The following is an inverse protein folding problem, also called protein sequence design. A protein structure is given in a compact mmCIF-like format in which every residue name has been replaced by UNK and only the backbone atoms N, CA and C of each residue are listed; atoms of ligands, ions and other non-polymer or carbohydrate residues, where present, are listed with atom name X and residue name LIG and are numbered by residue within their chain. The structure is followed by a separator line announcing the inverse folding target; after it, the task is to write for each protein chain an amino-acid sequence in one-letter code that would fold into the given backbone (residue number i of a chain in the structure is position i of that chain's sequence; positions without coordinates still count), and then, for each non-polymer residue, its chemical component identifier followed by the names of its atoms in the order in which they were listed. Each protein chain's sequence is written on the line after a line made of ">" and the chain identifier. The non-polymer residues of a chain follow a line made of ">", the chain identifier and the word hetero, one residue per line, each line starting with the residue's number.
data_IF_048983308745
#
_entry.id   IF_048983308745
#
_cell.length_a   1.000
_cell.length_b   1.000
_cell.length_c   1.000
_cell.angle_alpha   90.00
_cell.angle_beta   90.00
_cell.angle_gamma   90.00
#
_symmetry.space_group_name_H-M   'P 1'
#
loop_
_entity.id
_entity.type
_entity.pdbx_description
1 polymer ?
#
# COMPACT_ATOMS: atom_id res chain seq x y z
N UNK A 1 46.03 -1.31 -4.59
CA UNK A 1 44.42 -2.45 -4.68
C UNK A 1 44.83 -3.74 -4.94
N UNK A 2 44.29 -4.80 -4.23
CA UNK A 2 43.68 -6.32 -4.54
C UNK A 2 43.32 -6.29 -5.71
N UNK A 3 43.76 -7.40 -6.84
CA UNK A 3 43.36 -7.55 -7.91
C UNK A 3 42.04 -9.40 -7.67
N UNK A 4 42.32 -9.28 -6.30
CA UNK A 4 41.16 -10.68 -6.22
C UNK A 4 39.99 -10.54 -5.54
N UNK A 5 39.73 -8.87 -4.59
CA UNK A 5 38.21 -8.86 -4.49
C UNK A 5 37.23 -8.52 -5.57
N UNK A 6 37.14 -9.58 -6.20
CA UNK A 6 35.64 -9.25 -7.93
C UNK A 6 34.18 -9.15 -6.70
N UNK A 7 33.76 -8.71 -6.65
CA UNK A 7 32.35 -8.11 -5.99
C UNK A 7 31.43 -9.08 -7.27
N UNK A 8 30.65 -10.45 -7.35
CA UNK A 8 30.36 -10.94 -8.18
C UNK A 8 28.68 -10.12 -8.00
N UNK A 9 27.75 -9.87 -8.83
CA UNK A 9 26.76 -9.65 -8.90
C UNK A 9 25.58 -10.63 -8.11
N UNK A 10 25.87 -11.70 -7.74
CA UNK A 10 25.17 -12.63 -6.82
C UNK A 10 25.47 -12.62 -5.54
N UNK A 11 26.85 -11.97 -5.17
CA UNK A 11 27.22 -11.79 -3.89
C UNK A 11 26.54 -10.28 -3.57
N UNK A 12 26.69 -8.81 -4.61
CA UNK A 12 25.48 -7.93 -4.26
C UNK A 12 24.53 -8.13 -4.16
N UNK A 13 24.09 -8.85 -4.90
CA UNK A 13 22.65 -9.12 -4.62
C UNK A 13 21.71 -10.20 -3.64
N UNK A 14 22.59 -10.77 -2.92
CA UNK A 14 22.22 -11.46 -1.51
C UNK A 14 22.32 -10.51 -0.27
N UNK A 15 23.25 -9.20 -0.80
CA UNK A 15 23.67 -8.43 0.43
C UNK A 15 22.34 -7.68 0.05
N UNK A 16 21.71 -6.97 -1.05
CA UNK A 16 20.38 -6.13 -1.20
C UNK A 16 19.14 -6.99 -0.78
N UNK A 17 18.99 -8.39 -0.80
CA UNK A 17 18.28 -8.53 -0.10
C UNK A 17 18.48 -9.46 1.39
N UNK A 18 18.86 -8.80 2.33
CA UNK A 18 19.18 -9.27 3.83
C UNK A 18 18.31 -8.16 4.63
N UNK A 19 17.29 -8.74 4.61
CA UNK A 19 17.04 -8.03 6.26
C UNK A 19 17.05 -7.66 7.32
N UNK A 20 18.56 -7.95 7.55
CA UNK A 20 19.69 -7.57 8.48
C UNK A 20 20.31 -6.36 8.27
N UNK A 21 20.15 -5.79 6.67
CA UNK A 21 20.49 -4.44 6.72
C UNK A 21 19.56 -3.57 6.98
N UNK A 22 17.74 -3.89 7.18
CA UNK A 22 17.13 -3.07 7.88
C UNK A 22 17.06 -2.97 9.07
N UNK A 23 17.18 -3.85 9.81
CA UNK A 23 17.76 -4.06 11.39
C UNK A 23 16.53 -5.31 11.96
N UNK A 24 16.06 -5.93 11.25
CA UNK A 24 15.68 -7.65 11.05
C UNK A 24 16.70 -8.65 11.17
N UNK A 25 16.76 -9.13 12.43
CA UNK A 25 16.81 -10.72 12.15
C UNK A 25 15.93 -12.34 11.90
N UNK A 26 16.90 -12.62 11.42
CA UNK A 26 15.62 -14.14 10.39
C UNK A 26 16.57 -15.10 10.65
N UNK A 27 16.67 -15.90 11.24
CA UNK A 27 16.75 -17.30 11.67
C UNK A 27 16.46 -18.71 11.22
N UNK A 28 16.95 -19.73 11.21
CA UNK A 28 16.41 -21.04 11.09
C UNK A 28 15.91 -21.48 9.83
N UNK A 29 16.48 -20.98 8.64
CA UNK A 29 16.35 -20.59 7.22
C UNK A 29 16.85 -22.12 6.54
N UNK A 30 18.06 -22.92 6.89
CA UNK A 30 18.85 -24.31 7.38
C UNK A 30 17.77 -25.32 8.26
N UNK A 31 17.49 -26.73 7.73
CA UNK A 31 18.11 -27.62 8.97
C UNK A 31 18.67 -28.91 8.28
N UNK A 32 18.33 -29.70 8.97
CA UNK A 32 18.84 -31.08 8.53
C UNK A 32 17.58 -31.90 8.75
N UNK A 33 17.28 -33.27 8.09
CA UNK A 33 16.25 -33.91 7.92
C UNK A 33 16.10 -34.92 9.08
N UNK A 34 17.27 -34.78 9.70
CA UNK A 34 17.65 -35.95 11.23
C UNK A 34 18.66 -35.40 11.60
N UNK A 35 19.43 -36.10 12.58
CA UNK A 35 20.79 -36.04 13.54
C UNK A 35 21.86 -36.51 12.75
N UNK A 36 21.08 -37.38 12.14
CA UNK A 36 22.34 -38.56 11.41
C UNK A 36 22.37 -37.92 10.23
N UNK A 37 21.53 -37.54 9.16
CA UNK A 37 21.52 -37.12 7.95
C UNK A 37 22.53 -35.50 7.87
N UNK A 38 23.72 -35.18 7.98
CA UNK A 38 23.93 -33.90 7.68
C UNK A 38 23.68 -32.98 6.83
N UNK A 39 23.04 -33.66 5.44
CA UNK A 39 22.52 -32.81 4.20
C UNK A 39 21.46 -31.63 4.53
N UNK A 40 21.62 -30.44 4.31
CA UNK A 40 21.20 -29.49 4.86
C UNK A 40 20.07 -29.03 3.23
N UNK A 41 19.00 -28.97 3.97
CA UNK A 41 18.11 -28.28 3.03
C UNK A 41 17.54 -26.95 3.65
N UNK A 42 16.93 -26.02 2.80
CA UNK A 42 16.25 -24.93 2.70
C UNK A 42 14.60 -25.04 3.42
N UNK A 43 14.35 -24.42 4.77
CA UNK A 43 12.98 -24.56 5.30
C UNK A 43 11.91 -23.31 4.02
N UNK A 44 10.58 -23.98 4.20
CA UNK A 44 10.09 -22.82 3.88
C UNK A 44 9.79 -21.62 4.70
N UNK A 45 9.45 -20.32 3.99
CA UNK A 45 9.99 -18.87 4.76
C UNK A 45 8.89 -19.26 5.94
N UNK A 46 7.46 -19.43 6.24
CA UNK A 46 6.64 -19.45 6.91
C UNK A 46 7.29 -19.85 8.39
N UNK A 47 8.31 -21.17 8.02
CA UNK A 47 8.81 -21.52 9.47
C UNK A 47 10.52 -20.94 9.66
N UNK A 48 10.55 -19.75 8.67
CA UNK A 48 11.19 -18.98 9.38
C UNK A 48 11.51 -18.17 10.75
N UNK A 49 12.31 -18.31 11.80
CA UNK A 49 12.58 -16.72 12.66
C UNK A 49 12.79 -15.79 12.41
N UNK A 50 11.58 -15.12 12.22
CA UNK A 50 11.56 -13.56 12.19
C UNK A 50 11.47 -12.83 12.92
N UNK A 51 12.26 -11.61 13.78
CA UNK A 51 12.57 -10.78 14.49
C UNK A 51 12.83 -9.57 14.07
N UNK A 52 12.01 -8.57 14.64
CA UNK A 52 11.82 -7.15 13.99
C UNK A 52 13.01 -6.23 14.69
N UNK A 53 13.62 -5.30 14.05
CA UNK A 53 14.04 -4.40 15.41
C UNK A 53 14.89 -4.76 16.40
N UNK A 54 15.39 -5.73 15.31
CA UNK A 54 16.66 -6.30 17.00
C UNK A 54 18.37 -5.34 17.24
N UNK A 55 18.64 -4.40 16.02
CA UNK A 55 19.29 -3.57 16.09
C UNK A 55 19.19 -2.65 14.85
N UNK A 56 19.84 -1.69 15.35
CA UNK A 56 19.85 -0.16 14.78
C UNK A 56 20.20 -0.72 13.03
N UNK A 57 19.21 -0.26 12.16
CA UNK A 57 19.28 -0.49 10.59
C UNK A 57 20.68 0.13 10.17
N UNK A 58 20.96 -0.20 9.40
CA UNK A 58 22.03 0.55 8.07
C UNK A 58 20.99 0.96 7.01
N UNK A 59 20.07 0.61 6.41
CA UNK A 59 19.17 1.41 5.89
C UNK A 59 17.94 1.76 6.19
N UNK A 60 16.89 2.50 5.92
CA UNK A 60 15.88 2.69 6.45
C UNK A 60 14.66 1.56 5.82
N UNK A 61 14.06 1.20 6.13
CA UNK A 61 13.03 0.17 5.82
C UNK A 61 12.05 0.08 4.61
N UNK A 62 11.98 1.29 4.48
CA UNK A 62 11.04 1.89 3.07
C UNK A 62 11.95 1.61 2.10
N UNK A 63 13.80 2.32 2.15
CA UNK A 63 15.08 2.02 1.07
C UNK A 63 15.04 0.65 0.43
N UNK A 64 14.92 0.06 1.81
CA UNK A 64 14.97 -1.59 1.38
C UNK A 64 14.27 -2.28 0.81
N UNK A 65 12.78 -2.03 0.78
CA UNK A 65 11.29 -2.54 0.50
C UNK A 65 11.52 -1.71 -1.41
N UNK A 66 11.96 -0.50 -1.52
CA UNK A 66 12.26 -0.36 -2.62
C UNK A 66 12.70 -0.64 -3.85
N UNK A 67 14.23 -1.31 -3.21
CA UNK A 67 15.38 -1.81 -3.58
C UNK A 67 15.05 -3.35 -3.84
N UNK A 68 14.14 -4.27 -3.01
CA UNK A 68 13.72 -5.58 -2.92
C UNK A 68 12.83 -5.41 -4.32
N UNK A 69 11.98 -4.67 -4.01
CA UNK A 69 10.75 -4.81 -5.36
C UNK A 69 11.24 -4.51 -6.87
N UNK A 70 12.48 -3.47 -6.66
CA UNK A 70 12.70 -3.33 -8.09
C UNK A 70 13.58 -4.50 -8.60
N UNK A 71 14.33 -4.98 -7.66
CA UNK A 71 14.59 -6.39 -7.90
C UNK A 71 13.95 -7.52 -8.02
N UNK A 72 13.40 -7.57 -8.28
CA UNK A 72 11.72 -8.44 -8.31
C UNK A 72 11.23 -8.20 -9.77
N UNK A 73 11.49 -6.99 -10.62
CA UNK A 73 10.87 -6.41 -11.52
C UNK A 73 12.15 -6.64 -12.63
N UNK A 74 11.63 -8.02 -13.88
CA UNK A 74 12.12 -8.00 -14.99
C UNK A 74 12.27 -6.73 -15.42
N UNK A 75 13.91 -6.41 -15.36
CA UNK A 75 14.08 -4.85 -15.55
C UNK A 75 15.03 -5.12 -16.93
N UNK A 76 15.07 -5.61 -18.16
CA UNK A 76 16.16 -5.78 -19.50
C UNK A 76 17.18 -4.68 -19.51
N UNK A 77 18.02 -4.53 -19.31
CA UNK A 77 19.02 -3.80 -20.03
C UNK A 77 18.90 -3.51 -21.51
N UNK A 78 19.28 -1.71 -21.92
CA UNK A 78 18.91 -1.55 -23.18
C UNK A 78 19.64 -2.41 -24.30
N UNK A 79 19.34 -2.76 -25.23
CA UNK A 79 20.43 -3.70 -26.47
C UNK A 79 22.18 -2.78 -26.47
N UNK A 80 21.53 -1.33 -26.27
CA UNK A 80 22.29 -0.31 -26.45
C UNK A 80 23.42 0.32 -25.70
N UNK A 81 23.30 0.29 -24.82
CA UNK A 81 23.84 0.93 -23.38
C UNK A 81 23.77 0.30 -21.62
N UNK A 82 24.29 0.77 -20.96
CA UNK A 82 24.42 0.88 -19.27
C UNK A 82 23.74 1.51 -19.09
N UNK A 83 22.66 1.94 -19.61
CA UNK A 83 21.43 2.84 -18.52
C UNK A 83 20.55 2.39 -18.57
N UNK A 84 19.66 1.82 -17.35
CA UNK A 84 18.24 1.71 -17.34
C UNK A 84 16.99 2.49 -17.77
N UNK A 85 16.10 2.55 -18.30
CA UNK A 85 15.50 3.45 -18.72
C UNK A 85 14.75 4.07 -17.60
N UNK A 86 14.07 4.99 -17.68
CA UNK A 86 13.26 5.72 -16.55
C UNK A 86 11.99 4.51 -16.04
N UNK A 87 11.00 4.27 -16.70
CA UNK A 87 9.93 3.28 -16.51
C UNK A 87 10.09 1.58 -16.71
N UNK A 88 11.52 1.66 -17.39
CA UNK A 88 11.84 -0.08 -17.60
C UNK A 88 11.31 -0.71 -16.08
N UNK A 89 10.31 -1.89 -16.73
CA UNK A 89 9.47 -2.81 -15.54
C UNK A 89 8.27 -2.43 -14.90
N UNK A 90 7.91 -1.04 -15.33
CA UNK A 90 6.64 -0.02 -14.47
C UNK A 90 5.56 -0.31 -15.61
N UNK A 91 5.63 -0.50 -16.86
CA UNK A 91 4.99 -0.08 -17.84
C UNK A 91 4.04 -1.51 -18.19
N UNK A 92 2.62 -1.60 -18.02
CA UNK A 92 2.44 -2.61 -18.25
C UNK A 92 0.79 -2.57 -19.59
N UNK A 93 0.53 -3.17 -20.47
CA UNK A 93 -0.92 -2.88 -21.44
C UNK A 93 -1.92 -3.28 -20.27
N UNK A 94 -3.32 -2.52 -20.17
CA UNK A 94 -3.75 -2.46 -19.80
C UNK A 94 -5.04 -3.59 -19.86
N UNK A 95 -5.08 -4.20 -20.90
CA UNK A 95 -5.66 -4.88 -21.22
C UNK A 95 -5.17 -6.36 -21.21
N UNK A 96 -4.08 -7.04 -21.38
CA UNK A 96 -3.56 -8.33 -21.38
C UNK A 96 -2.07 -8.30 -20.61
N UNK A 97 -2.54 -7.33 -19.48
CA UNK A 97 -1.25 -7.16 -18.64
C UNK A 97 -0.16 -7.22 -18.98
N UNK A 98 0.31 -7.72 -19.97
CA UNK A 98 1.95 -8.06 -20.60
C UNK A 98 2.87 -6.86 -20.44
N UNK A 99 3.60 -6.64 -20.30
CA UNK A 99 4.67 -5.67 -20.17
C UNK A 99 5.10 -4.85 -21.60
N UNK A 100 4.83 -3.73 -21.28
CA UNK A 100 5.19 -2.83 -22.83
C UNK A 100 6.82 -2.73 -22.79
N UNK A 101 7.30 -2.61 -24.20
CA UNK A 101 8.65 -2.72 -24.87
C UNK A 101 8.62 -1.24 -25.89
N UNK A 102 9.94 -0.60 -24.92
CA UNK A 102 10.48 0.21 -26.02
C UNK A 102 11.38 -0.08 -26.87
N UNK A 103 10.64 0.64 -28.41
CA UNK A 103 11.31 0.76 -29.26
C UNK A 103 11.60 2.04 -30.11
N UNK A 104 12.87 1.92 -30.56
CA UNK A 104 13.20 3.33 -31.33
C UNK A 104 12.82 3.53 -32.92
N UNK A 105 12.04 4.33 -33.22
CA UNK A 105 12.06 4.12 -34.68
C UNK A 105 12.48 5.39 -35.35
N UNK A 106 13.22 5.81 -36.29
CA UNK A 106 13.63 6.90 -36.90
C UNK A 106 12.85 6.88 -38.19
N UNK A 107 12.69 8.39 -38.27
CA UNK A 107 11.96 9.49 -38.85
C UNK A 107 12.33 10.72 -39.53
N UNK A 108 12.91 10.70 -40.87
CA UNK A 108 13.62 12.19 -41.46
C UNK A 108 14.75 12.34 -40.58
N UNK A 109 15.37 11.63 -40.18
CA UNK A 109 16.45 11.75 -39.77
C UNK A 109 16.98 11.59 -38.36
N UNK A 110 15.75 12.20 -37.59
CA UNK A 110 15.30 12.13 -36.26
C UNK A 110 15.05 10.57 -35.67
N UNK A 111 15.36 10.48 -34.76
CA UNK A 111 14.99 9.28 -33.80
C UNK A 111 13.99 9.48 -32.86
N UNK A 112 12.74 8.56 -32.88
CA UNK A 112 11.57 8.86 -31.77
C UNK A 112 11.50 7.16 -31.05
N UNK A 113 10.89 7.40 -29.72
CA UNK A 113 10.64 6.35 -29.18
C UNK A 113 9.40 6.34 -28.52
N UNK A 114 9.26 5.00 -28.86
CA UNK A 114 7.80 4.53 -28.50
C UNK A 114 7.67 3.24 -27.21
N UNK A 115 6.75 3.50 -27.02
CA UNK A 115 6.43 2.15 -25.75
C UNK A 115 5.01 1.31 -26.47
N UNK A 116 5.29 -0.28 -26.85
CA UNK A 116 4.36 -0.69 -27.43
C UNK A 116 3.67 -1.87 -26.51
N UNK A 117 2.68 -2.57 -26.75
CA UNK A 117 2.25 -3.67 -26.10
C UNK A 117 3.67 -5.45 -26.49
N UNK A 118 3.96 -5.71 -25.52
CA UNK A 118 5.09 -7.20 -25.49
C UNK A 118 4.05 -7.88 -26.46
N UNK A 119 2.87 -8.28 -26.18
CA UNK A 119 2.43 -9.69 -26.25
C UNK A 119 1.16 -9.10 -28.15
N UNK A 120 0.82 -7.90 -28.43
CA UNK A 120 1.00 -7.92 -29.79
C UNK A 120 2.32 -7.59 -30.43
N UNK A 121 2.97 -7.20 -30.06
CA UNK A 121 4.57 -7.29 -30.84
C UNK A 121 4.80 -8.75 -31.19
N UNK A 122 4.65 -9.76 -30.33
CA UNK A 122 4.83 -10.92 -30.59
C UNK A 122 4.03 -12.08 -31.35
N UNK A 123 2.77 -11.03 -31.96
CA UNK A 123 1.46 -11.54 -32.17
C UNK A 123 0.80 -12.86 -31.60
N UNK A 124 0.72 -12.72 -30.19
CA UNK A 124 -0.06 -13.38 -29.46
C UNK A 124 -1.36 -12.74 -28.78
N UNK A 125 -1.92 -11.95 -29.88
CA UNK A 125 -3.47 -11.58 -29.69
C UNK A 125 -3.63 -10.70 -28.85
N UNK A 126 -2.90 -9.26 -29.11
CA UNK A 126 -3.61 -8.14 -28.20
C UNK A 126 -3.75 -6.93 -28.92
N UNK A 127 -4.77 -6.03 -28.45
CA UNK A 127 -4.58 -4.37 -29.41
C UNK A 127 -3.67 -4.00 -29.80
N UNK A 128 -3.50 -3.15 -30.82
CA UNK A 128 -2.60 -2.36 -31.01
C UNK A 128 -2.15 -1.09 -29.70
N UNK A 129 -1.65 -1.06 -28.51
CA UNK A 129 -1.22 -0.29 -27.66
C UNK A 129 -0.24 0.32 -27.84
N UNK A 130 -0.01 1.46 -28.30
CA UNK A 130 1.34 2.04 -28.64
C UNK A 130 0.91 3.71 -27.93
N UNK A 131 2.41 3.93 -27.21
CA UNK A 131 2.10 5.75 -26.52
C UNK A 131 3.46 5.87 -26.87
N UNK A 132 4.24 7.03 -27.50
CA UNK A 132 5.03 7.68 -27.11
C UNK A 132 6.23 7.86 -26.05
N UNK A 133 7.26 8.17 -25.73
CA UNK A 133 7.64 8.29 -24.67
C UNK A 133 7.68 9.55 -24.30
N UNK A 134 8.16 10.60 -24.68
CA UNK A 134 7.57 11.69 -24.91
C UNK A 134 6.42 12.32 -23.82
N UNK A 135 5.59 12.15 -24.88
CA UNK A 135 4.21 11.91 -24.44
C UNK A 135 3.73 11.78 -22.84
N UNK A 136 4.24 10.36 -22.77
CA UNK A 136 4.38 9.38 -21.31
C UNK A 136 4.92 10.57 -20.58
N UNK A 137 6.75 10.93 -20.57
CA UNK A 137 7.11 11.54 -20.11
C UNK A 137 5.93 12.36 -18.75
N UNK A 138 5.68 13.77 -19.99
CA UNK A 138 5.19 14.42 -19.73
C UNK A 138 3.78 14.42 -18.99
N UNK A 139 3.19 13.39 -19.50
CA UNK A 139 1.58 12.65 -18.61
C UNK A 139 1.76 12.29 -17.24
N UNK A 140 3.18 11.58 -16.78
CA UNK A 140 3.33 11.49 -15.84
C UNK A 140 3.93 12.34 -14.96
N UNK A 141 5.21 13.18 -15.48
CA UNK A 141 5.75 14.18 -14.79
C UNK A 141 4.39 15.01 -13.85
N UNK A 142 3.25 15.19 -14.99
CA UNK A 142 2.15 15.88 -14.56
C UNK A 142 1.84 15.83 -13.62
N UNK A 143 1.20 14.62 -13.88
CA UNK A 143 0.57 13.84 -12.63
C UNK A 143 0.91 13.65 -11.60
N UNK A 144 2.45 13.47 -11.48
CA UNK A 144 3.27 13.11 -10.21
C UNK A 144 3.10 14.27 -9.52
N UNK A 145 3.38 15.93 -10.58
CA UNK A 145 3.46 17.23 -9.62
C UNK A 145 2.11 17.70 -9.04
N UNK A 146 1.25 17.10 -9.57
CA UNK A 146 -0.32 17.43 -9.20
C UNK A 146 -0.64 16.67 -8.20
N UNK A 147 -0.30 15.48 -7.60
CA UNK A 147 -0.66 14.37 -6.78
C UNK A 147 0.65 14.77 -5.46
N UNK A 148 1.46 15.48 -6.29
CA UNK A 148 2.21 16.14 -4.71
C UNK A 148 1.83 17.01 -4.17
N UNK A 149 1.17 18.18 -5.24
CA UNK A 149 0.41 19.13 -4.22
C UNK A 149 -0.35 18.93 -3.95
N UNK A 150 -1.70 17.55 -4.11
CA UNK A 150 -2.74 17.34 -3.33
C UNK A 150 -2.44 16.88 -1.96
N UNK A 151 -0.61 16.12 -2.05
CA UNK A 151 -0.57 15.32 -0.62
C UNK A 151 -0.20 16.33 0.44
N UNK A 152 0.47 17.70 0.23
CA UNK A 152 1.34 18.97 0.59
C UNK A 152 -0.16 19.76 1.12
N UNK A 153 -1.06 19.65 0.42
CA UNK A 153 -2.59 19.98 1.04
C UNK A 153 -3.41 19.21 1.76
N UNK A 154 -3.04 18.15 1.64
CA UNK A 154 -3.81 16.76 2.95
C UNK A 154 -2.66 17.27 4.35
N UNK A 155 -1.53 17.33 3.53
CA UNK A 155 -0.19 17.66 5.16
C UNK A 155 -0.82 18.66 5.79
N UNK A 156 -0.82 19.59 5.36
CA UNK A 156 -1.51 21.12 5.70
C UNK A 156 -2.85 20.89 6.76
N UNK A 157 -3.75 20.13 5.86
CA UNK A 157 -5.45 19.90 6.78
C UNK A 157 -5.11 18.51 7.54
N UNK A 158 -4.45 17.79 7.77
CA UNK A 158 -4.26 17.08 8.59
C UNK A 158 -3.56 18.12 9.84
N UNK A 159 -2.09 18.57 9.43
CA UNK A 159 -1.53 19.51 10.96
C UNK A 159 -2.60 20.54 11.37
N UNK A 160 -3.52 20.98 10.58
CA UNK A 160 -4.36 21.71 11.24
C UNK A 160 -5.52 20.88 12.12
N UNK A 161 -6.11 20.27 11.92
CA UNK A 161 -6.78 19.07 12.45
C UNK A 161 -6.26 18.73 14.27
N UNK A 162 -4.92 18.43 13.84
CA UNK A 162 -3.95 18.16 15.18
C UNK A 162 -3.80 19.07 16.10
N UNK A 163 -4.59 20.09 15.66
CA UNK A 163 -4.04 20.79 16.26
C UNK A 163 -5.65 21.37 17.31
N UNK A 164 -6.64 20.52 17.03
CA UNK A 164 -8.09 20.52 17.39
C UNK A 164 -8.08 20.34 19.12
N UNK A 165 -8.12 20.89 20.04
CA UNK A 165 -8.31 20.46 21.40
C UNK A 165 -9.34 18.99 21.64
N UNK A 166 -10.81 19.36 20.59
CA UNK A 166 -11.92 18.38 20.67
C UNK A 166 -11.49 16.78 20.90
N UNK A 167 -10.25 16.62 19.71
CA UNK A 167 -10.35 14.94 19.24
C UNK A 167 -9.73 13.89 20.73
N UNK A 168 -9.62 14.59 21.83
CA UNK A 168 -9.11 13.60 22.68
C UNK A 168 -10.67 12.74 23.26
N UNK A 169 -11.77 13.70 23.89
CA UNK A 169 -12.66 13.64 24.17
C UNK A 169 -13.60 12.84 23.43
N UNK A 170 -14.09 13.21 21.84
CA UNK A 170 -14.14 12.20 20.71
C UNK A 170 -13.74 10.82 20.63
N UNK A 171 -13.03 10.69 20.98
CA UNK A 171 -11.91 9.19 20.97
C UNK A 171 -12.32 8.87 21.83
N UNK A 172 -12.12 8.81 22.83
CA UNK A 172 -12.47 8.56 24.56
C UNK A 172 -14.05 8.22 24.26
N UNK A 173 -15.03 9.20 23.91
CA UNK A 173 -16.73 8.46 23.38
C UNK A 173 -16.87 7.70 22.57
N UNK A 174 -16.00 7.46 21.52
CA UNK A 174 -16.08 6.29 20.49
C UNK A 174 -15.35 5.12 20.89
N UNK A 175 -14.27 4.77 21.88
CA UNK A 175 -13.73 3.65 22.47
C UNK A 175 -14.41 3.74 23.86
N UNK A 176 -15.41 3.84 24.32
CA UNK A 176 -16.65 3.78 25.48
C UNK A 176 -17.68 3.37 24.58
N UNK A 177 -17.83 3.53 23.22
CA UNK A 177 -19.24 2.82 22.49
C UNK A 177 -18.66 1.68 22.01
N UNK A 178 -17.08 1.61 21.60
CA UNK A 178 -16.48 0.60 21.40
C UNK A 178 -16.73 -0.87 22.40
N UNK A 179 -16.13 -0.87 22.99
CA UNK A 179 -15.89 -1.17 24.43
C UNK A 179 -18.41 -2.03 25.02
N UNK A 180 -18.39 -1.31 25.12
CA UNK A 180 -20.33 -1.26 25.20
C UNK A 180 -20.70 -2.61 24.25
N UNK A 181 -20.24 -2.46 22.67
CA UNK A 181 -20.58 -2.94 21.60
C UNK A 181 -19.97 -4.25 21.52
N UNK A 182 -18.64 -4.43 22.12
CA UNK A 182 -17.35 -5.64 22.29
C UNK A 182 -18.19 -6.77 23.38
N UNK A 183 -18.96 -6.13 24.49
CA UNK A 183 -19.56 -6.34 25.74
C UNK A 183 -20.93 -7.05 25.23
N UNK A 184 -21.49 -6.37 24.33
CA UNK A 184 -23.02 -6.46 24.16
C UNK A 184 -22.79 -8.07 23.08
N UNK A 185 -21.41 -8.31 22.16
CA UNK A 185 -21.39 -9.34 21.14
C UNK A 185 -20.84 -10.51 22.35
N UNK A 186 -19.82 -10.23 23.03
CA UNK A 186 -19.68 -11.43 23.85
C UNK A 186 -21.05 -11.79 24.95
N UNK A 187 -22.56 -11.00 25.40
CA UNK A 187 -23.40 -11.69 25.96
C UNK A 187 -24.16 -12.30 25.05
N UNK A 188 -24.38 -11.83 23.67
CA UNK A 188 -25.01 -12.73 22.79
C UNK A 188 -24.12 -14.61 21.94
N UNK A 189 -22.72 -14.42 22.21
CA UNK A 189 -21.95 -15.20 22.14
C UNK A 189 -22.19 -16.45 23.44
N UNK A 190 -21.87 -15.94 24.52
CA UNK A 190 -22.64 -16.52 26.03
C UNK A 190 -23.96 -17.05 25.83
N UNK A 191 -25.35 -16.06 25.42
CA UNK A 191 -26.37 -16.80 25.28
C UNK A 191 -26.80 -17.88 24.64
N UNK A 192 -25.75 -18.06 23.12
CA UNK A 192 -26.09 -19.06 21.98
C UNK A 192 -25.41 -20.27 22.89
N UNK A 193 -24.22 -20.29 23.72
CA UNK A 193 -23.68 -21.59 24.29
C UNK A 193 -24.81 -21.84 25.51
N UNK A 194 -25.43 -21.17 26.31
CA UNK A 194 -26.18 -21.25 27.01
C UNK A 194 -27.46 -22.20 26.74
N UNK A 195 -28.29 -21.47 25.50
CA UNK A 195 -29.19 -22.11 24.86
C UNK A 195 -29.06 -23.68 23.85
N UNK A 196 -27.62 -24.14 23.71
CA UNK A 196 -26.93 -25.32 23.69
C UNK A 196 -27.09 -25.82 24.36
N UNK A 197 -27.10 -25.38 25.68
CA UNK A 197 -26.86 -26.28 27.19
C UNK A 197 -27.97 -26.62 27.66
N UNK A 198 -29.17 -26.00 27.09
CA UNK A 198 -30.34 -26.00 27.60
C UNK A 198 -31.27 -26.93 26.35
N UNK A 199 -30.85 -27.10 25.40
CA UNK A 199 -31.38 -28.22 24.32
C UNK A 199 -30.76 -29.52 24.94
N UNK A 200 -29.63 -29.20 25.33
CA UNK A 200 -28.67 -30.12 25.62
C UNK A 200 -29.64 -30.89 27.15
N UNK A 201 -30.34 -30.39 28.13
CA UNK A 201 -31.02 -30.59 29.25
C UNK A 201 -32.23 -31.00 29.01
N UNK A 202 -32.69 -30.73 27.77
CA UNK A 202 -34.15 -30.68 27.44
C UNK A 202 -35.17 -29.75 27.68
N UNK A 203 -34.81 -28.50 28.37
CA UNK A 203 -35.46 -27.71 28.90
C UNK A 203 -36.80 -26.74 27.80
N UNK A 204 -35.71 -26.80 26.12
CA UNK A 204 -36.22 -25.87 24.89
C UNK A 204 -36.45 -27.11 23.95
N UNK A 205 -37.44 -27.13 23.03
CA UNK A 205 -37.39 -27.89 22.04
C UNK A 205 -36.29 -27.42 20.53
N UNK A 206 -36.34 -28.61 19.75
CA UNK A 206 -35.22 -28.28 18.43
C UNK A 206 -36.20 -27.09 17.84
N UNK A 207 -36.84 -26.71 17.86
CA UNK A 207 -37.45 -25.39 16.67
C UNK A 207 -37.70 -24.27 17.91
N UNK A 208 -37.55 -24.12 18.93
CA UNK A 208 -37.26 -23.12 20.14
C UNK A 208 -35.89 -22.74 20.11
N UNK A 209 -34.97 -23.86 19.85
CA UNK A 209 -32.92 -23.19 20.11
C UNK A 209 -32.84 -22.61 18.50
N UNK A 210 -33.81 -23.78 17.46
CA UNK A 210 -33.18 -23.03 15.70
C UNK A 210 -34.04 -21.33 16.01
N UNK A 211 -35.31 -21.39 16.43
CA UNK A 211 -35.80 -19.34 16.04
C UNK A 211 -34.73 -18.57 17.33
N UNK A 212 -34.75 -18.99 18.79
CA UNK A 212 -33.38 -18.09 19.39
C UNK A 212 -31.88 -17.96 18.37
N UNK A 213 -31.50 -18.88 17.89
CA UNK A 213 -30.32 -19.30 17.59
C UNK A 213 -30.28 -18.26 16.13
N UNK A 214 -30.98 -18.35 15.76
CA UNK A 214 -31.35 -17.20 14.63
C UNK A 214 -31.55 -15.90 15.37
N UNK A 215 -32.00 -15.86 16.05
CA UNK A 215 -32.32 -14.10 16.89
C UNK A 215 -31.10 -13.67 17.12
N UNK A 216 -30.98 -14.60 17.94
CA UNK A 216 -29.58 -14.24 18.66
C UNK A 216 -27.93 -14.20 17.56
N UNK A 217 -27.69 -14.45 16.56
CA UNK A 217 -27.40 -14.48 15.22
C UNK A 217 -27.66 -13.46 14.44
N UNK A 218 -28.25 -12.55 14.56
CA UNK A 218 -28.64 -11.44 13.53
C UNK A 218 -28.09 -10.45 14.57
N UNK A 219 -28.94 -10.81 15.49
CA UNK A 219 -28.10 -9.48 16.77
C UNK A 219 -26.96 -9.40 16.83
N UNK A 220 -25.83 -10.54 17.24
CA UNK A 220 -24.48 -10.35 17.21
C UNK A 220 -23.79 -10.00 15.88
N UNK A 221 -24.36 -10.21 14.47
CA UNK A 221 -24.17 -9.78 13.08
C UNK A 221 -24.09 -8.61 13.32
N UNK A 222 -25.25 -8.36 13.66
CA UNK A 222 -26.05 -6.14 13.48
C UNK A 222 -24.77 -5.56 14.77
N UNK A 223 -24.38 -6.05 15.83
CA UNK A 223 -23.32 -5.46 16.90
C UNK A 223 -21.83 -5.52 16.61
N UNK A 224 -21.21 -6.81 15.58
CA UNK A 224 -20.17 -7.04 15.04
C UNK A 224 -20.26 -6.12 13.84
N UNK A 225 -21.26 -5.67 12.86
CA UNK A 225 -21.57 -4.47 11.73
C UNK A 225 -20.94 -3.56 12.94
N UNK A 226 -21.86 -3.10 13.43
CA UNK A 226 -21.55 -1.88 14.18
C UNK A 226 -20.04 -1.48 14.79
N UNK A 227 -19.65 -2.31 15.48
CA UNK A 227 -18.43 -2.97 16.26
C UNK A 227 -17.25 -2.20 15.31
N UNK A 228 -17.71 -2.50 14.27
CA UNK A 228 -16.28 -2.89 13.00
C UNK A 228 -16.43 -1.49 12.22
N UNK A 229 -17.58 -0.72 12.17
CA UNK A 229 -17.81 0.69 11.58
C UNK A 229 -17.25 2.06 13.12
N UNK A 230 -17.43 1.50 14.08
CA UNK A 230 -16.75 2.28 15.30
C UNK A 230 -15.05 1.79 15.03
N UNK A 231 -14.54 0.68 14.69
CA UNK A 231 -13.00 0.69 14.99
C UNK A 231 -12.65 1.08 13.72
N UNK A 232 -13.35 1.19 12.47
CA UNK A 232 -12.67 2.00 11.28
C UNK A 232 -12.82 3.46 11.48
N UNK A 233 -13.73 3.81 12.34
CA UNK A 233 -13.77 5.69 12.54
C UNK A 233 -13.01 5.80 13.77
N UNK A 234 -12.16 4.97 14.61
CA UNK A 234 -11.15 5.20 15.35
C UNK A 234 -9.91 5.51 14.78
N UNK A 235 -9.47 4.26 13.87
CA UNK A 235 -8.62 4.02 12.94
C UNK A 235 -8.52 5.21 12.25
N UNK A 236 -9.39 5.63 11.62
CA UNK A 236 -9.44 6.92 10.70
C UNK A 236 -8.96 8.15 11.70
N UNK A 237 -9.41 8.54 12.72
CA UNK A 237 -8.92 9.39 14.21
C UNK A 237 -7.56 9.37 14.14
N UNK A 238 -7.23 8.48 14.69
CA UNK A 238 -6.23 7.90 14.75
C UNK A 238 -4.68 7.83 13.92
N UNK A 239 -5.28 7.82 12.65
CA UNK A 239 -4.16 8.02 11.51
C UNK A 239 -4.40 9.82 10.74
N UNK A 240 -4.77 10.47 11.40
CA UNK A 240 -5.10 11.49 11.43
C UNK A 240 -3.60 12.41 12.09
N UNK A 241 -3.34 11.69 12.81
CA UNK A 241 -1.85 11.52 13.27
C UNK A 241 -0.59 11.47 12.18
N UNK A 242 -0.97 11.40 11.49
CA UNK A 242 -0.35 11.05 10.02
C UNK A 242 0.32 12.18 9.81
N UNK A 243 0.51 13.58 10.02
CA UNK A 243 1.24 14.28 9.45
C UNK A 243 2.49 14.59 9.64
N UNK A 244 3.66 13.21 10.23
CA UNK A 244 4.53 13.15 10.01
C UNK A 244 4.40 11.70 9.16
N UNK A 245 3.79 11.19 8.67
CA UNK A 245 3.71 9.77 8.12
C UNK A 245 4.70 9.76 6.94
N UNK A 246 5.66 8.30 6.80
CA UNK A 246 7.13 8.48 6.08
C UNK A 246 6.47 8.94 4.67
N UNK A 247 5.47 8.25 4.30
CA UNK A 247 4.50 8.33 3.05
C UNK A 247 4.58 9.78 2.41
N UNK A 248 4.04 10.42 3.37
CA UNK A 248 4.04 11.99 2.73
C UNK A 248 5.50 12.10 2.55
N UNK A 249 6.62 12.17 3.61
CA UNK A 249 7.97 12.81 3.19
C UNK A 249 8.34 12.09 2.18
N UNK A 250 8.07 10.98 1.79
CA UNK A 250 8.72 11.03 0.49
C UNK A 250 8.17 11.07 -0.50
N UNK A 251 6.79 11.80 -0.75
CA UNK A 251 6.72 12.80 -1.32
C UNK A 251 7.17 14.07 -1.77
N UNK A 252 7.45 14.32 -0.41
CA UNK A 252 7.78 15.85 0.15
C UNK A 252 9.03 16.62 -0.44
N UNK A 253 9.86 15.45 -0.51
CA UNK A 253 11.30 15.20 -0.80
C UNK A 253 11.13 15.61 -2.61
N UNK A 254 10.40 15.61 -2.60
CA UNK A 254 10.12 15.93 -4.51
C UNK A 254 9.42 16.55 -4.59
N UNK A 255 9.08 17.46 -3.86
CA UNK A 255 8.18 18.43 -4.39
C UNK A 255 8.62 19.39 -5.95
N UNK A 256 10.58 19.64 -6.40
CA UNK A 256 10.40 20.46 -7.12
C UNK A 256 10.95 19.71 -8.37
N UNK A 257 10.32 18.76 -8.53
CA UNK A 257 10.99 17.90 -9.86
C UNK A 257 10.43 18.44 -11.14
N UNK A 258 11.76 18.66 -11.70
CA UNK A 258 11.92 19.41 -13.15
C UNK A 258 11.64 18.35 -14.27
N UNK A 259 12.41 16.88 -13.66
CA UNK A 259 12.41 15.93 -14.94
C UNK A 259 12.66 14.17 -14.05
N UNK A 260 11.96 13.24 -14.80
CA UNK A 260 11.91 12.32 -13.96
C UNK A 260 13.13 11.76 -14.53
N UNK A 261 13.59 11.32 -12.99
CA UNK A 261 14.37 10.07 -12.82
C UNK A 261 14.08 8.89 -12.62
N UNK A 262 14.78 8.18 -13.00
CA UNK A 262 14.75 6.61 -12.51
C UNK A 262 14.45 5.90 -11.01
N UNK A 263 15.11 7.23 -10.06
CA UNK A 263 14.92 7.08 -8.78
C UNK A 263 13.39 7.16 -8.34
N UNK A 264 13.62 8.84 -8.92
CA UNK A 264 12.03 9.30 -8.18
C UNK A 264 10.83 8.31 -9.01
N UNK A 265 10.99 7.74 -10.33
CA UNK A 265 9.80 6.80 -10.65
C UNK A 265 9.47 5.48 -10.27
N UNK A 266 11.01 5.28 -9.82
CA UNK A 266 10.65 3.99 -8.91
C UNK A 266 10.26 3.90 -7.54
N UNK A 267 10.90 4.85 -6.92
CA UNK A 267 10.37 5.46 -5.27
C UNK A 267 9.37 5.43 -5.29
N UNK A 268 8.44 6.08 -6.17
CA UNK A 268 6.89 6.99 -6.09
C UNK A 268 6.14 5.90 -6.86
N UNK A 269 6.36 5.28 -7.90
CA UNK A 269 5.27 4.95 -9.11
C UNK A 269 5.16 3.25 -8.10
N UNK A 270 4.46 2.52 -8.48
CA UNK A 270 4.09 1.02 -8.25
C UNK A 270 4.02 0.34 -9.72
N UNK A 271 2.99 1.19 -10.41
CA UNK A 271 2.83 0.57 -12.00
C UNK A 271 2.49 1.62 -13.12
N UNK A 272 2.63 1.39 -14.38
CA UNK A 272 1.49 2.31 -15.32
C UNK A 272 1.22 1.89 -16.52
N UNK A 273 -0.41 1.59 -16.32
CA UNK A 273 -0.95 0.82 -17.06
C UNK A 273 -1.94 2.00 -18.71
N UNK A 274 -1.24 1.52 -19.77
CA UNK A 274 -1.56 1.68 -21.36
C UNK A 274 -2.80 1.04 -21.81
N UNK A 275 -3.61 1.76 -21.80
CA UNK A 275 -5.01 1.48 -22.64
C UNK A 275 -4.65 1.60 -23.56
N UNK A 276 -6.00 1.15 -24.90
CA UNK A 276 -6.12 1.89 -25.77
C UNK A 276 -6.49 3.24 -26.26
N UNK A 277 -5.86 3.83 -26.95
CA UNK A 277 -6.31 5.62 -27.24
C UNK A 277 -5.50 5.89 -26.39
N UNK A 278 -4.34 5.43 -26.04
CA UNK A 278 -3.53 6.46 -25.32
C UNK A 278 -3.61 6.72 -24.09
N UNK A 279 -4.77 6.34 -23.38
CA UNK A 279 -5.09 6.80 -21.76
C UNK A 279 -4.51 5.84 -21.16
N UNK A 280 -3.71 6.89 -20.67
CA UNK A 280 -2.78 6.18 -19.33
C UNK A 280 -3.42 6.02 -17.64
N UNK A 281 -3.20 5.15 -17.00
CA UNK A 281 -3.43 5.17 -15.68
C UNK A 281 -2.30 4.80 -14.61
N UNK A 282 -2.10 5.48 -13.81
CA UNK A 282 -0.81 5.62 -12.72
C UNK A 282 -1.01 5.09 -11.49
N UNK A 283 -0.97 4.30 -11.22
CA UNK A 283 -0.48 3.83 -9.69
C UNK A 283 0.29 4.31 -9.17
N UNK A 284 0.44 4.96 -7.68
CA UNK A 284 1.42 5.69 -7.03
C UNK A 284 1.69 4.76 -6.07
N UNK A 285 2.82 4.82 -5.20
CA UNK A 285 2.91 4.23 -3.93
C UNK A 285 2.34 4.72 -3.03
N UNK A 286 1.45 4.17 -1.96
CA UNK A 286 0.57 4.31 -0.77
C UNK A 286 -0.59 5.16 -1.37
N UNK A 287 -1.20 4.36 -2.59
CA UNK A 287 -2.47 5.12 -2.97
C UNK A 287 -3.72 5.13 -1.73
N UNK A 288 -3.12 3.71 -1.10
CA UNK A 288 -4.24 3.46 0.18
C UNK A 288 -4.17 4.41 1.26
N UNK A 289 -2.98 4.91 1.60
CA UNK A 289 -2.61 5.71 2.31
C UNK A 289 -2.75 7.08 2.04
N UNK A 290 -2.89 7.56 0.42
CA UNK A 290 -3.14 8.46 0.29
C UNK A 290 -5.04 8.74 0.12
N UNK A 291 -5.48 7.82 -0.38
CA UNK A 291 -7.05 7.70 -0.36
C UNK A 291 -7.64 8.05 1.02
N UNK A 292 -7.48 7.17 2.06
CA UNK A 292 -7.92 7.12 3.20
C UNK A 292 -7.60 8.99 3.50
N UNK A 293 -6.20 9.14 3.24
CA UNK A 293 -5.86 10.54 3.85
C UNK A 293 -6.82 11.29 3.43
N UNK A 294 -7.37 11.36 2.04
CA UNK A 294 -7.97 12.45 1.13
C UNK A 294 -9.17 12.25 1.92
N UNK A 295 -10.15 10.78 1.82
CA UNK A 295 -11.27 11.16 2.71
C UNK A 295 -11.61 11.25 3.73
N UNK A 296 -10.58 11.54 4.79
CA UNK A 296 -10.64 12.31 6.14
C UNK A 296 -10.30 13.94 5.63
N UNK A 297 -9.46 14.18 5.29
CA UNK A 297 -9.96 15.53 4.66
C UNK A 297 -10.81 16.08 3.92
N UNK A 298 -11.84 15.72 3.27
CA UNK A 298 -12.56 16.04 2.30
C UNK A 298 -14.05 15.88 3.89
N UNK A 299 -14.37 14.75 4.31
CA UNK A 299 -14.77 14.70 5.72
C UNK A 299 -14.70 16.04 7.00
N UNK A 300 -13.61 16.01 7.11
CA UNK A 300 -13.12 17.39 8.06
C UNK A 300 -13.27 18.68 7.58
N UNK A 301 -13.09 18.65 6.22
CA UNK A 301 -13.66 20.23 5.68
C UNK A 301 -15.40 20.70 5.75
N UNK A 302 -16.10 19.16 5.66
CA UNK A 302 -17.06 19.68 6.05
C UNK A 302 -17.52 19.84 7.65
N UNK A 303 -17.02 18.84 8.55
CA UNK A 303 -17.40 19.20 9.56
C UNK A 303 -16.77 20.83 10.04
N UNK A 304 -15.64 21.54 9.07
CA UNK A 304 -14.88 22.79 10.02
C UNK A 304 -15.90 23.96 9.06
N UNK A 305 -16.91 23.10 7.89
CA UNK A 305 -17.66 24.09 7.46
C UNK A 305 -18.79 24.41 8.04
N UNK A 306 -18.85 23.65 8.96
CA UNK A 306 -20.27 23.36 9.61
C UNK A 306 -20.43 23.57 10.84
N UNK A 307 -18.85 23.92 11.51
CA UNK A 307 -18.60 24.43 12.57
C UNK A 307 -18.68 25.92 12.67
N UNK A 308 -18.53 26.69 11.52
CA UNK A 308 -18.63 28.30 11.24
C UNK A 308 -19.88 28.56 12.19
N UNK A 309 -19.67 29.58 13.03
CA UNK A 309 -21.01 30.13 13.96
C UNK A 309 -21.31 31.10 12.60
N UNK A 310 -22.57 31.11 12.51
CA UNK A 310 -23.11 31.88 12.13
C UNK A 310 -22.71 33.28 12.24
N UNK A 311 -22.85 34.75 11.52
CA UNK A 311 -22.37 35.75 11.58
C UNK A 311 -23.36 36.54 12.56
N UNK A 312 -22.69 36.83 13.97
CA UNK A 312 -23.58 37.48 15.00
C UNK A 312 -23.64 39.07 14.12
N UNK A 313 -25.25 38.92 13.77
CA UNK A 313 -26.22 40.15 13.58
C UNK A 313 -25.93 41.28 14.73
N UNK A 314 -24.75 41.90 14.44
CA UNK A 314 -24.96 43.19 15.11
C UNK A 314 -26.22 43.99 15.06
N UNK A 315 -26.41 43.89 16.62
CA UNK A 315 -28.20 44.62 16.97
C UNK A 315 -27.20 46.62 17.46
N UNK A 316 -26.62 47.23 16.31
CA UNK A 316 -26.84 48.99 16.51
C UNK A 316 -28.21 49.20 15.73
#
# INVERSE_FOLDING_TARGET
>A
MNPKAKWTAVAVGRILKNPIYAGHLVQGKESTPNYKIKQRFMKPEDKWVRVENTHEPIVQQEVFDTVNRVLAQDTRIAPDGEVVYPFSGLLFCADCKSGMVRKIVPAGGKKYAYYYCSKNKAGDGCTTHCISEKVLEKAVLQALQNHIASILDIERILRYIDTLPMQQDEIRKIDTQLLMKQEEIEKYKNLKVSIYEDLKSGVIDSDEYREFKEIYGKKCEEAEKAAERLKQDITLVLAGKGANSVWIEAFKKNRNITELSRKVVVSLIEWVNIYSGSRVEIRFRYQYEYERALFFAENAKDLIATASPAPIKGVV
#
